data_IF_747120058936
#
_entry.id   IF_747120058936
#
_cell.length_a   1.000
_cell.length_b   1.000
_cell.length_c   1.000
_cell.angle_alpha   90.00
_cell.angle_beta   90.00
_cell.angle_gamma   90.00
#
_symmetry.space_group_name_H-M   'P 1'
#
loop_
_entity.id
_entity.type
_entity.pdbx_description
1 polymer ?
#
# COMPACT_ATOMS: atom_id res chain seq x y z
N UNK A 1 -4.47 -2.01 -19.62
CA UNK A 1 -4.83 -0.54 -19.47
C UNK A 1 -4.99 0.08 -17.85
N UNK A 2 -4.43 0.96 -17.55
CA UNK A 2 -4.42 1.73 -16.53
C UNK A 2 -5.92 2.81 -16.47
N UNK A 3 -6.79 2.17 -15.79
CA UNK A 3 -7.65 3.38 -15.47
C UNK A 3 -7.67 4.34 -14.52
N UNK A 4 -7.61 5.55 -15.11
CA UNK A 4 -7.60 7.10 -14.15
C UNK A 4 -8.64 7.37 -14.29
N UNK A 5 -9.04 8.36 -12.88
CA UNK A 5 -10.11 9.44 -13.25
C UNK A 5 -9.50 10.75 -13.78
N UNK A 6 -10.11 11.32 -14.62
CA UNK A 6 -10.19 12.75 -15.50
C UNK A 6 -10.77 13.42 -14.96
N UNK A 7 -10.19 14.61 -13.97
CA UNK A 7 -11.00 15.57 -12.98
C UNK A 7 -11.10 16.80 -13.94
N UNK A 8 -10.26 16.88 -14.86
CA UNK A 8 -11.08 17.94 -16.04
C UNK A 8 -12.23 18.04 -16.68
N UNK A 9 -12.27 16.23 -16.98
CA UNK A 9 -13.65 15.79 -18.23
C UNK A 9 -14.44 15.55 -17.11
N UNK A 10 -14.38 15.00 -16.30
CA UNK A 10 -15.02 14.51 -15.07
C UNK A 10 -15.51 12.68 -15.33
N UNK A 11 -15.06 12.25 -16.33
CA UNK A 11 -14.80 10.64 -17.06
C UNK A 11 -13.67 9.91 -16.74
N UNK A 12 -13.57 8.58 -16.94
CA UNK A 12 -12.40 7.64 -16.77
C UNK A 12 -11.82 7.98 -18.03
N UNK A 13 -10.38 8.01 -17.95
CA UNK A 13 -9.44 7.80 -18.86
C UNK A 13 -9.01 6.93 -18.83
N UNK A 14 -8.55 5.82 -19.93
CA UNK A 14 -7.68 4.83 -19.93
C UNK A 14 -6.10 4.98 -20.78
N UNK A 15 -5.20 4.89 -19.60
CA UNK A 15 -3.79 4.92 -19.62
C UNK A 15 -3.33 3.36 -20.23
N UNK A 16 -2.83 4.16 -21.11
CA UNK A 16 -1.80 2.51 -21.91
C UNK A 16 0.09 2.65 -21.25
N UNK A 17 0.40 2.20 -20.28
CA UNK A 17 2.07 2.13 -20.40
C UNK A 17 2.73 2.40 -21.68
N UNK A 18 3.63 2.87 -21.41
CA UNK A 18 4.52 3.20 -22.73
C UNK A 18 5.35 1.49 -23.53
N UNK A 19 5.43 1.38 -24.14
CA UNK A 19 6.51 -0.01 -24.26
C UNK A 19 7.49 -0.05 -23.52
N UNK A 20 8.41 0.76 -23.18
CA UNK A 20 9.51 0.72 -22.76
C UNK A 20 9.07 0.65 -21.23
N UNK A 21 8.31 1.09 -20.55
CA UNK A 21 7.25 0.41 -19.39
C UNK A 21 7.22 -1.11 -19.25
N UNK A 22 6.44 -1.26 -19.77
CA UNK A 22 6.08 -2.64 -19.99
C UNK A 22 7.15 -3.80 -20.14
N UNK A 23 8.25 -3.52 -21.46
CA UNK A 23 9.42 -4.12 -21.46
C UNK A 23 10.07 -4.27 -20.42
N UNK A 24 10.35 -3.03 -19.14
CA UNK A 24 11.22 -2.96 -17.94
C UNK A 24 10.06 -4.03 -16.88
N UNK A 25 8.91 -3.85 -16.76
CA UNK A 25 8.01 -4.84 -15.98
C UNK A 25 7.78 -6.28 -16.06
N UNK A 26 8.28 -6.90 -17.79
CA UNK A 26 8.72 -7.59 -18.31
C UNK A 26 10.22 -9.13 -17.81
N UNK A 27 10.98 -7.61 -17.63
CA UNK A 27 12.36 -7.78 -17.73
C UNK A 27 12.75 -8.29 -15.83
N UNK A 28 11.78 -7.21 -15.21
CA UNK A 28 12.18 -7.36 -13.74
C UNK A 28 11.16 -7.69 -13.16
N UNK A 29 10.91 -8.98 -12.82
CA UNK A 29 9.38 -9.76 -12.24
C UNK A 29 9.99 -10.37 -11.43
N UNK A 30 8.86 -11.48 -10.92
CA UNK A 30 8.87 -12.77 -9.61
C UNK A 30 9.39 -13.58 -10.92
N UNK A 31 9.18 -14.15 -11.83
CA UNK A 31 9.69 -15.12 -12.82
C UNK A 31 10.79 -14.88 -13.24
N UNK A 32 11.28 -13.72 -13.25
CA UNK A 32 12.93 -13.82 -13.82
C UNK A 32 14.27 -13.77 -12.90
N UNK A 33 15.01 -14.67 -13.91
CA UNK A 33 16.09 -14.26 -12.87
C UNK A 33 17.08 -13.17 -12.36
N UNK A 34 16.64 -12.00 -12.77
CA UNK A 34 17.56 -10.19 -12.85
C UNK A 34 17.05 -9.83 -11.00
N UNK A 35 18.26 -9.28 -11.02
CA UNK A 35 18.03 -8.95 -9.55
C UNK A 35 17.72 -7.36 -9.35
N UNK A 36 17.82 -6.67 -10.63
CA UNK A 36 17.78 -5.02 -10.59
C UNK A 36 18.15 -4.62 -11.89
N UNK A 37 17.53 -3.26 -12.46
CA UNK A 37 17.62 -2.88 -13.20
C UNK A 37 18.10 -1.43 -12.91
N UNK A 38 18.67 -0.62 -13.86
CA UNK A 38 19.34 0.69 -14.13
C UNK A 38 18.28 1.24 -15.13
N UNK A 39 17.03 2.11 -14.77
CA UNK A 39 16.68 3.05 -15.92
C UNK A 39 17.13 4.34 -16.55
N UNK A 40 17.90 4.47 -17.72
CA UNK A 40 18.46 5.68 -17.81
C UNK A 40 17.74 6.26 -19.06
N UNK A 41 16.79 7.14 -18.48
CA UNK A 41 15.72 7.64 -19.95
C UNK A 41 16.11 8.91 -19.40
N UNK A 42 15.97 9.72 -20.95
CA UNK A 42 15.96 10.77 -20.58
C UNK A 42 14.36 11.76 -19.66
N UNK A 43 14.54 13.60 -19.66
CA UNK A 43 13.33 13.55 -18.50
C UNK A 43 12.47 13.60 -19.27
N UNK A 44 11.26 13.51 -18.33
CA UNK A 44 9.99 13.10 -19.19
C UNK A 44 9.54 11.36 -19.80
N UNK A 45 10.32 10.77 -19.73
CA UNK A 45 9.90 9.28 -19.55
C UNK A 45 9.34 8.58 -19.40
N UNK A 46 8.67 8.93 -17.92
CA UNK A 46 8.12 7.96 -17.43
C UNK A 46 8.49 6.94 -16.34
N UNK A 47 9.80 7.17 -16.06
CA UNK A 47 10.82 6.42 -14.79
C UNK A 47 10.30 6.15 -14.15
N UNK A 48 9.81 6.91 -13.53
CA UNK A 48 9.11 6.52 -11.79
C UNK A 48 7.67 5.73 -11.70
N UNK A 49 6.79 6.29 -13.02
CA UNK A 49 6.07 5.14 -13.74
C UNK A 49 6.04 4.11 -13.30
N UNK A 50 7.38 3.87 -14.46
CA UNK A 50 8.27 2.53 -14.84
C UNK A 50 8.19 1.85 -13.26
N UNK A 51 8.34 2.64 -12.65
CA UNK A 51 8.98 2.16 -11.59
C UNK A 51 8.09 1.53 -10.34
N UNK A 52 6.94 2.16 -10.26
CA UNK A 52 5.37 2.00 -10.13
C UNK A 52 5.26 0.49 -10.81
N UNK A 53 4.97 0.64 -11.37
CA UNK A 53 4.30 -0.41 -12.47
C UNK A 53 5.15 -1.70 -11.81
N UNK A 54 6.40 -1.71 -12.10
CA UNK A 54 7.68 -2.77 -11.50
C UNK A 54 7.12 -3.32 -10.14
N UNK A 55 6.99 -2.54 -9.35
CA UNK A 55 6.87 -2.67 -7.66
C UNK A 55 5.47 -3.10 -8.18
N UNK A 56 4.31 -2.95 -8.08
CA UNK A 56 2.88 -3.45 -8.29
C UNK A 56 3.27 -4.94 -9.20
N UNK A 57 4.37 -5.71 -9.89
CA UNK A 57 4.72 -6.99 -10.21
C UNK A 57 5.04 -7.49 -9.50
N UNK A 58 5.02 -6.85 -7.92
CA UNK A 58 5.74 -7.98 -6.45
C UNK A 58 5.27 -7.62 -5.47
N UNK A 59 3.57 -8.57 -5.61
CA UNK A 59 2.94 -8.45 -4.49
C UNK A 59 3.08 -8.59 -3.02
N UNK A 60 4.47 -9.77 -3.10
CA UNK A 60 4.34 -10.49 -1.59
C UNK A 60 5.63 -9.41 -0.95
N UNK A 61 5.78 -8.50 -1.42
CA UNK A 61 7.16 -7.58 -0.71
C UNK A 61 6.88 -6.33 -0.54
N UNK A 62 7.10 -5.43 0.01
CA UNK A 62 7.30 -4.15 0.63
C UNK A 62 8.45 -3.25 -0.49
N UNK A 63 8.04 -2.63 -0.78
CA UNK A 63 8.91 -1.49 -1.42
C UNK A 63 9.63 -0.76 -0.72
N UNK A 64 10.45 0.13 -0.71
CA UNK A 64 11.98 0.85 -0.23
C UNK A 64 11.73 1.68 -1.26
N UNK A 65 11.32 3.23 -1.26
CA UNK A 65 11.36 4.34 -2.27
C UNK A 65 12.75 5.07 -1.60
N UNK A 66 13.43 5.44 -2.18
CA UNK A 66 14.59 5.74 -1.38
C UNK A 66 14.46 7.39 -2.85
N UNK A 67 14.66 8.32 -2.16
CA UNK A 67 14.39 10.06 -3.09
C UNK A 67 14.81 11.25 -1.93
N UNK A 68 15.11 12.22 -2.79
CA UNK A 68 14.63 13.56 -2.26
C UNK A 68 13.59 13.65 -1.47
N UNK A 69 13.45 14.37 -0.17
CA UNK A 69 12.02 14.72 0.18
C UNK A 69 10.89 15.76 -0.55
N UNK A 70 11.61 16.55 -1.37
CA UNK A 70 10.89 17.04 -2.00
C UNK A 70 9.87 16.44 -3.35
N UNK A 71 10.48 15.70 -3.37
CA UNK A 71 9.74 14.52 -4.98
C UNK A 71 9.04 13.35 -4.29
N UNK A 72 8.45 13.19 -2.69
CA UNK A 72 7.67 12.28 -2.04
C UNK A 72 6.26 12.55 -2.86
N UNK A 73 5.63 13.92 -2.86
CA UNK A 73 4.50 14.18 -3.42
C UNK A 73 4.35 13.37 -4.97
N UNK A 74 5.08 14.05 -5.87
CA UNK A 74 5.24 13.18 -6.97
C UNK A 74 5.16 11.99 -6.94
N UNK A 75 6.22 11.62 -6.06
CA UNK A 75 5.85 9.90 -6.65
C UNK A 75 4.90 9.14 -6.03
N UNK A 76 4.04 9.99 -4.64
CA UNK A 76 2.72 10.00 -4.21
C UNK A 76 1.70 9.43 -5.55
N UNK A 77 1.88 10.83 -6.30
CA UNK A 77 0.68 11.05 -7.42
C UNK A 77 1.26 9.67 -8.74
N UNK A 78 2.61 9.72 -8.61
CA UNK A 78 2.51 8.68 -9.80
C UNK A 78 1.82 6.90 -8.95
N UNK A 79 2.25 6.86 -7.46
CA UNK A 79 1.59 5.49 -7.55
C UNK A 79 0.11 5.97 -7.38
N UNK A 80 -0.66 6.33 -7.33
CA UNK A 80 -1.98 7.10 -7.73
C UNK A 80 -2.05 6.38 -8.81
N UNK A 81 -2.04 7.01 -9.80
CA UNK A 81 -1.92 6.56 -11.32
C UNK A 81 -1.40 5.53 -11.61
N UNK A 82 -0.20 5.20 -11.61
CA UNK A 82 -0.18 3.74 -12.36
C UNK A 82 0.21 2.42 -11.19
N UNK A 83 -0.24 2.98 -9.93
CA UNK A 83 -0.48 1.69 -9.06
C UNK A 83 -1.79 0.53 -8.52
N UNK A 84 -1.97 0.06 -8.22
CA UNK A 84 -3.14 -0.77 -7.99
C UNK A 84 -4.28 -0.07 -7.81
N UNK A 85 -5.61 -1.07 -8.49
CA UNK A 85 -6.59 0.08 -8.15
C UNK A 85 -7.36 0.12 -6.94
N UNK A 86 -7.19 -0.13 -5.78
CA UNK A 86 -6.97 -0.25 -4.40
C UNK A 86 -6.35 1.07 -3.85
N UNK A 87 -5.53 1.65 -4.77
CA UNK A 87 -4.84 2.84 -4.44
C UNK A 87 -5.60 4.20 -4.59
N UNK A 88 -6.90 4.21 -5.40
CA UNK A 88 -7.63 5.02 -6.30
C UNK A 88 -8.72 5.54 -5.04
N UNK A 89 -8.65 6.62 -5.05
CA UNK A 89 -10.09 7.05 -4.23
C UNK A 89 -11.47 6.93 -5.46
N UNK A 90 -11.19 7.41 -6.94
CA UNK A 90 -12.23 6.96 -7.48
C UNK A 90 -12.20 5.45 -8.32
N UNK A 91 -13.64 4.80 -7.44
CA UNK A 91 -13.61 3.89 -7.89
C UNK A 91 -15.59 3.08 -7.22
N UNK A 92 -15.96 2.35 -7.34
CA UNK A 92 -17.17 1.68 -6.65
C UNK A 92 -16.66 1.30 -5.28
N UNK A 93 -17.12 1.79 -4.13
CA UNK A 93 -16.64 1.47 -2.90
C UNK A 93 -17.84 0.84 -2.10
N UNK A 94 -17.50 -0.74 -1.36
CA UNK A 94 -18.39 -1.21 -0.91
C UNK A 94 -18.44 -1.81 0.47
N UNK A 95 -18.83 -1.25 1.81
CA UNK A 95 -18.60 -1.29 2.96
C UNK A 95 -19.25 -3.11 3.11
N UNK A 96 -18.29 -3.64 3.76
CA UNK A 96 -18.22 -5.12 4.25
C UNK A 96 -18.66 -5.28 5.41
N UNK A 97 -19.71 -5.33 6.01
CA UNK A 97 -19.19 -5.88 7.41
C UNK A 97 -18.77 -7.08 8.31
N UNK A 98 -17.96 -6.63 9.44
CA UNK A 98 -17.48 -7.82 10.20
C UNK A 98 -18.53 -8.43 11.55
N UNK A 99 -19.82 -8.24 10.77
CA UNK A 99 -20.68 -8.58 11.88
C UNK A 99 -20.81 -9.79 12.60
N UNK A 100 -19.59 -10.57 12.70
CA UNK A 100 -19.31 -11.76 13.66
C UNK A 100 -19.88 -11.91 15.11
N UNK A 101 -21.41 -12.57 14.80
CA UNK A 101 -21.82 -12.50 16.19
C UNK A 101 -20.84 -13.43 17.04
N UNK A 102 -20.75 -13.02 18.33
CA UNK A 102 -19.62 -14.03 19.72
C UNK A 102 -19.56 -15.17 19.71
N UNK A 103 -18.80 -15.94 19.79
CA UNK A 103 -18.74 -17.19 19.92
C UNK A 103 -19.50 -17.91 19.77
N UNK A 104 -19.64 -18.37 18.26
CA UNK A 104 -19.76 -19.65 18.02
C UNK A 104 -18.79 -19.82 16.97
N UNK A 105 -19.24 -21.87 16.76
CA UNK A 105 -18.22 -21.98 15.82
C UNK A 105 -18.41 -21.99 14.32
N UNK A 106 -19.47 -21.44 13.67
CA UNK A 106 -19.80 -20.75 12.52
C UNK A 106 -19.00 -19.05 12.82
N UNK A 107 -19.12 -18.88 13.57
CA UNK A 107 -18.14 -17.18 13.55
C UNK A 107 -16.36 -17.74 13.26
N UNK A 108 -15.74 -18.59 13.50
CA UNK A 108 -14.83 -19.11 12.94
C UNK A 108 -15.05 -19.09 11.50
N UNK A 109 -15.07 -20.07 10.93
CA UNK A 109 -15.50 -20.84 9.77
C UNK A 109 -15.76 -19.33 8.81
N UNK A 110 -16.80 -18.29 9.13
CA UNK A 110 -16.73 -17.30 8.59
C UNK A 110 -15.38 -16.22 8.82
N UNK A 111 -14.80 -15.91 9.67
CA UNK A 111 -13.62 -15.37 9.56
C UNK A 111 -12.79 -15.83 8.92
N UNK A 112 -12.52 -16.96 8.48
CA UNK A 112 -11.64 -17.81 7.64
C UNK A 112 -12.00 -17.84 6.19
N UNK A 113 -13.04 -17.30 6.14
CA UNK A 113 -13.85 -17.25 4.68
C UNK A 113 -14.00 -15.69 4.15
N UNK A 114 -14.04 -14.93 5.15
CA UNK A 114 -13.60 -13.71 4.90
C UNK A 114 -11.92 -13.65 4.64
N UNK A 115 -11.06 -13.86 5.14
CA UNK A 115 -9.54 -13.41 5.00
C UNK A 115 -9.28 -14.38 3.56
N UNK A 116 -9.94 -16.10 3.16
CA UNK A 116 -10.00 -16.19 2.30
C UNK A 116 -10.25 -15.03 0.93
N UNK A 117 -11.47 -14.78 0.94
CA UNK A 117 -11.62 -13.66 -0.13
C UNK A 117 -10.69 -12.38 -0.34
N UNK A 118 -10.77 -12.16 0.54
CA UNK A 118 -9.58 -11.32 0.55
C UNK A 118 -7.83 -11.24 0.20
N UNK A 119 -7.89 -12.91 0.82
CA UNK A 119 -6.47 -13.43 0.09
C UNK A 119 -6.40 -13.07 -1.46
N UNK A 120 -7.50 -13.62 -2.22
CA UNK A 120 -8.31 -14.11 -3.53
C UNK A 120 -8.34 -12.43 -4.07
N UNK A 121 -8.91 -11.50 -3.67
CA UNK A 121 -8.15 -9.86 -3.97
C UNK A 121 -7.17 -9.32 -4.45
N UNK A 122 -6.25 -10.13 -3.59
CA UNK A 122 -4.89 -9.81 -3.54
C UNK A 122 -4.00 -9.16 -1.71
N UNK A 123 -5.43 -9.24 -1.60
CA UNK A 123 -5.59 -8.24 0.41
C UNK A 123 -4.37 -9.34 1.13
N UNK A 124 -3.26 -9.22 1.51
CA UNK A 124 -3.06 -10.29 2.32
C UNK A 124 -3.84 -9.99 3.75
N UNK A 125 -3.08 -11.47 4.98
CA UNK A 125 -3.94 -11.46 6.14
C UNK A 125 -3.17 -10.58 6.51
N UNK A 126 -1.64 -10.12 6.73
CA UNK A 126 -1.30 -9.18 7.57
C UNK A 126 -1.65 -7.54 7.40
N UNK A 127 -2.17 -7.16 6.24
CA UNK A 127 -2.79 -6.02 5.74
C UNK A 127 -4.28 -5.74 6.43
N UNK A 128 -5.12 -7.06 5.90
CA UNK A 128 -6.27 -7.17 6.65
C UNK A 128 -6.23 -7.28 8.41
N UNK A 129 -5.57 -8.35 8.64
CA UNK A 129 -5.29 -7.47 10.38
C UNK A 129 -5.07 -5.98 10.53
N UNK A 130 -3.98 -5.39 9.92
CA UNK A 130 -3.81 -4.11 10.37
C UNK A 130 -4.92 -2.95 9.92
N UNK A 131 -5.49 -3.41 8.79
CA UNK A 131 -6.97 -2.57 8.95
C UNK A 131 -7.93 -2.61 9.98
N UNK A 132 -8.40 -4.24 10.18
CA UNK A 132 -9.07 -4.29 11.27
C UNK A 132 -8.65 -3.40 12.81
N UNK A 133 -7.08 -3.72 13.05
CA UNK A 133 -6.61 -3.08 14.24
C UNK A 133 -6.93 -1.77 14.10
N UNK A 134 -6.34 -0.69 13.50
CA UNK A 134 -6.56 0.24 13.15
C UNK A 134 -7.86 0.97 13.04
N UNK A 135 -8.71 0.33 12.12
CA UNK A 135 -9.88 1.06 12.05
C UNK A 135 -10.58 1.24 13.30
N UNK A 136 -10.93 -0.15 14.14
CA UNK A 136 -11.14 -0.12 15.55
C UNK A 136 -10.62 0.86 16.29
N UNK A 137 -9.51 1.26 16.29
CA UNK A 137 -8.39 2.00 17.13
C UNK A 137 -9.17 3.86 16.58
N UNK A 138 -9.49 3.83 15.63
CA UNK A 138 -9.92 5.11 14.94
C UNK A 138 -11.58 5.17 15.63
N UNK A 139 -12.09 4.52 15.77
CA UNK A 139 -13.46 4.09 16.52
C UNK A 139 -14.38 4.19 14.65
N UNK A 140 -13.70 3.51 13.85
CA UNK A 140 -14.76 3.22 12.65
C UNK A 140 -15.04 2.13 12.58
N UNK A 141 -16.49 1.68 12.57
CA UNK A 141 -17.44 0.57 12.25
C UNK A 141 -16.43 -0.55 12.06
N UNK A 142 -17.01 -1.87 12.47
CA UNK A 142 -16.12 -2.94 12.30
C UNK A 142 -16.78 -3.76 11.09
N UNK A 143 -15.38 -3.58 10.14
CA UNK A 143 -15.53 -4.01 8.51
C UNK A 143 -14.43 -3.71 7.62
N UNK A 144 -14.61 -3.65 6.48
CA UNK A 144 -13.52 -3.10 5.40
C UNK A 144 -14.52 -2.92 3.93
N UNK A 145 -13.94 -1.59 3.70
CA UNK A 145 -14.08 -0.93 1.93
C UNK A 145 -13.44 -1.78 1.14
N UNK A 146 -14.67 -2.24 0.26
CA UNK A 146 -13.76 -3.13 -1.23
C UNK A 146 -14.55 -2.26 -2.26
N UNK A 147 -13.42 -2.38 -3.13
CA UNK A 147 -13.74 -1.92 -4.93
C UNK A 147 -14.47 -3.27 -5.68
N UNK A 148 -15.84 -2.96 -5.65
CA UNK A 148 -17.07 -3.73 -5.94
C UNK A 148 -16.69 -3.97 -7.58
N UNK A 149 -16.01 -3.77 -8.57
CA UNK A 149 -16.04 -4.06 -9.70
C UNK A 149 -17.01 -4.95 -10.21
N UNK A 150 -17.35 -5.56 -9.59
CA UNK A 150 -17.83 -7.32 -10.48
C UNK A 150 -19.31 -7.89 -9.65
N UNK A 151 -19.72 -6.46 -8.35
CA UNK A 151 -21.07 -6.82 -7.63
C UNK A 151 -20.96 -8.24 -7.03
N UNK A 152 -19.46 -8.59 -6.95
CA UNK A 152 -19.04 -10.09 -6.37
C UNK A 152 -19.10 -9.89 -4.11
N UNK A 153 -19.90 -10.74 -4.09
CA UNK A 153 -20.24 -10.65 -2.65
C UNK A 153 -19.91 -11.52 -1.69
N UNK A 154 -19.06 -12.11 -0.66
CA UNK A 154 -19.18 -13.11 0.00
C UNK A 154 -20.13 -14.25 0.20
N UNK A 155 -19.82 -15.26 -0.23
CA UNK A 155 -21.08 -16.65 -0.30
C UNK A 155 -21.36 -16.43 1.27
N UNK A 156 -21.09 -16.10 2.13
CA UNK A 156 -21.97 -16.36 3.42
C UNK A 156 -22.50 -14.58 3.83
N UNK A 157 -23.22 -13.83 3.08
CA UNK A 157 -23.67 -12.37 3.32
C UNK A 157 -25.11 -12.75 2.14
N UNK A 158 -25.98 -13.38 3.08
CA UNK A 158 -27.53 -13.58 2.10
C UNK A 158 -27.69 -12.14 1.72
N UNK A 159 -28.56 -12.77 0.17
CA UNK A 159 -29.61 -11.68 -0.50
C UNK A 159 -29.91 -10.66 0.15
N UNK A 160 -30.38 -11.21 1.60
CA UNK A 160 -31.43 -9.97 2.09
C UNK A 160 -29.61 -8.77 2.78
N UNK A 161 -28.64 -8.82 3.62
CA UNK A 161 -27.52 -8.39 3.49
C UNK A 161 -27.01 -7.56 2.65
N UNK A 162 -27.09 -8.61 1.84
CA UNK A 162 -26.66 -7.64 0.49
C UNK A 162 -27.42 -6.20 0.03
N UNK A 163 -28.68 -6.20 -0.06
CA UNK A 163 -29.60 -5.77 -0.11
C UNK A 163 -29.59 -4.39 1.08
N UNK A 164 -29.57 -5.06 1.98
CA UNK A 164 -29.21 -3.96 3.09
C UNK A 164 -28.09 -3.42 3.71
N UNK A 165 -27.25 -3.59 2.56
CA UNK A 165 -25.90 -3.45 1.98
C UNK A 165 -25.72 -1.89 1.05
N UNK A 166 -26.42 -2.73 0.24
CA UNK A 166 -26.80 -1.28 -1.19
C UNK A 166 -27.93 -0.37 -0.69
N UNK A 167 -28.38 -0.77 0.29
CA UNK A 167 -29.71 0.38 0.66
C UNK A 167 -28.84 1.44 1.66
N UNK A 168 -27.60 0.78 2.78
CA UNK A 168 -27.41 1.08 3.62
C UNK A 168 -25.74 2.47 3.43
N UNK A 169 -25.65 1.81 1.66
CA UNK A 169 -24.19 2.54 0.97
C UNK A 169 -24.72 3.83 0.83
N UNK A 170 -25.72 4.00 0.18
CA UNK A 170 -26.21 5.63 -0.25
C UNK A 170 -26.17 5.23 -1.92
N UNK A 171 -25.94 3.68 -2.29
CA UNK A 171 -25.24 3.03 -3.41
C UNK A 171 -26.07 2.67 -3.87
N UNK A 172 -27.39 3.36 -5.04
CA UNK A 172 -28.16 3.40 -5.71
C UNK A 172 -26.92 2.94 -7.22
N UNK A 173 -27.05 1.30 -7.74
CA UNK A 173 -26.65 0.91 -8.59
C UNK A 173 -26.71 1.58 -9.90
N UNK A 174 -26.11 1.71 -10.62
CA UNK A 174 -26.00 2.71 -11.83
C UNK A 174 -27.21 4.09 -11.87
N UNK A 175 -26.10 4.88 -11.29
CA UNK A 175 -27.37 6.75 -11.64
C UNK A 175 -27.35 6.50 -12.97
N UNK A 176 -27.73 6.68 -13.84
CA UNK A 176 -28.02 6.88 -15.15
C UNK A 176 -26.52 8.32 -16.01
N UNK A 177 -26.30 8.75 -15.10
CA UNK A 177 -25.56 9.81 -14.88
C UNK A 177 -23.95 9.48 -15.20
N UNK A 178 -23.62 8.33 -14.93
CA UNK A 178 -22.31 7.48 -14.86
C UNK A 178 -21.20 7.71 -13.19
N UNK A 179 -21.98 8.70 -12.56
CA UNK A 179 -21.24 8.99 -11.36
C UNK A 179 -20.65 7.32 -10.80
N UNK A 180 -19.30 7.96 -10.31
CA UNK A 180 -18.76 7.45 -9.20
C UNK A 180 -19.05 6.81 -7.79
N UNK A 181 -19.20 5.68 -7.24
CA UNK A 181 -19.95 5.55 -5.94
C UNK A 181 -19.14 6.55 -4.89
N UNK A 182 -18.56 6.84 -5.19
CA UNK A 182 -17.56 7.69 -3.99
C UNK A 182 -18.15 9.47 -3.96
N UNK A 183 -18.59 9.38 -5.04
CA UNK A 183 -19.16 10.21 -5.40
C UNK A 183 -20.41 10.94 -4.25
N UNK A 184 -21.20 9.81 -3.99
CA UNK A 184 -22.40 9.90 -3.92
C UNK A 184 -22.27 9.45 -2.20
N UNK A 185 -21.13 8.53 -2.30
CA UNK A 185 -21.00 8.73 -0.57
C UNK A 185 -20.68 9.77 0.95
N UNK A 186 -21.18 9.58 1.68
CA UNK A 186 -21.10 10.58 3.07
C UNK A 186 -19.63 10.79 2.71
N UNK A 187 -19.45 12.16 3.26
CA UNK A 187 -18.08 12.93 4.00
C UNK A 187 -17.24 11.74 4.95
N UNK A 188 -18.21 11.27 5.93
CA UNK A 188 -17.86 10.15 6.50
C UNK A 188 -17.42 9.10 5.89
N UNK A 189 -18.15 8.49 5.36
CA UNK A 189 -17.59 7.33 4.35
C UNK A 189 -16.40 7.64 3.70
N UNK A 190 -16.22 8.72 2.38
CA UNK A 190 -14.94 9.21 2.24
C UNK A 190 -13.96 9.28 3.13
N UNK A 191 -14.05 9.76 4.62
CA UNK A 191 -12.72 9.95 5.28
C UNK A 191 -12.19 8.73 5.66
N UNK A 192 -13.09 7.35 5.37
CA UNK A 192 -13.02 5.96 6.43
C UNK A 192 -12.47 5.55 5.08
N UNK A 193 -12.84 5.52 4.04
CA UNK A 193 -12.30 4.84 2.60
C UNK A 193 -10.58 6.00 2.84
N UNK A 194 -10.41 6.87 2.81
CA UNK A 194 -9.00 7.55 2.91
C UNK A 194 -8.12 6.87 3.59
N UNK A 195 -8.66 6.71 4.90
CA UNK A 195 -8.06 6.07 5.79
C UNK A 195 -7.71 4.76 5.73
N UNK A 196 -8.42 3.83 5.02
CA UNK A 196 -7.77 2.76 4.78
C UNK A 196 -6.98 2.55 3.71
N UNK A 197 -6.81 3.24 2.48
CA UNK A 197 -6.57 3.59 1.60
C UNK A 197 -4.39 3.88 2.02
N UNK A 198 -4.72 4.95 3.05
CA UNK A 198 -3.65 5.15 3.89
C UNK A 198 -2.60 4.18 4.48
N UNK A 199 -3.37 2.94 5.21
CA UNK A 199 -2.87 1.92 5.83
C UNK A 199 -2.36 1.14 4.57
N UNK A 200 -3.22 1.14 3.43
CA UNK A 200 -2.38 0.15 2.76
C UNK A 200 -1.68 0.44 1.83
N UNK A 201 -1.42 1.48 1.43
CA UNK A 201 -0.12 2.03 0.97
C UNK A 201 0.81 2.60 1.80
N UNK A 202 0.62 2.74 3.00
CA UNK A 202 2.11 2.76 4.13
C UNK A 202 2.35 1.58 4.47
N UNK A 203 1.44 0.17 4.71
CA UNK A 203 2.17 -0.95 4.65
C UNK A 203 2.93 -1.73 3.60
N UNK A 204 2.93 -1.16 2.55
CA UNK A 204 3.61 -1.78 1.13
C UNK A 204 4.77 -0.61 0.69
N UNK A 205 4.74 0.51 0.55
CA UNK A 205 5.71 1.29 0.61
C UNK A 205 6.62 2.42 1.08
N UNK A 206 7.57 2.25 1.54
CA UNK A 206 8.14 3.13 2.54
C UNK A 206 9.34 3.54 1.75
N UNK A 207 8.57 5.47 2.34
CA UNK A 207 9.64 6.01 2.14
C UNK A 207 11.10 6.57 2.81
N UNK A 208 11.79 6.43 2.18
CA UNK A 208 12.93 6.75 2.68
C UNK A 208 14.04 8.11 2.12
N UNK A 209 13.99 9.09 2.69
CA UNK A 209 14.53 10.47 1.83
C UNK A 209 16.19 10.76 2.60
N UNK A 210 16.62 10.85 1.07
CA UNK A 210 18.08 10.58 0.91
C UNK A 210 19.03 11.98 1.15
N UNK A 211 18.37 12.83 1.09
CA UNK A 211 19.03 14.20 2.02
C UNK A 211 18.57 14.37 3.25
N UNK A 212 17.86 13.59 4.06
CA UNK A 212 17.92 13.86 5.71
C UNK A 212 18.77 13.53 6.54
N UNK A 213 20.32 13.39 6.12
CA UNK A 213 21.49 13.18 6.77
C UNK A 213 21.41 12.04 7.42
N UNK A 214 21.62 11.54 8.82
CA UNK A 214 21.55 11.38 9.97
C UNK A 214 20.25 10.18 9.81
N UNK A 215 19.11 10.74 9.91
CA UNK A 215 17.68 10.48 9.88
C UNK A 215 18.19 9.05 8.82
N UNK A 216 18.32 9.32 7.41
CA UNK A 216 18.14 8.59 6.99
C UNK A 216 18.52 7.40 6.87
N UNK A 217 20.03 7.04 7.84
CA UNK A 217 20.56 5.93 8.62
C UNK A 217 19.58 5.23 9.38
N UNK A 218 18.68 5.96 10.26
CA UNK A 218 17.70 5.55 11.13
C UNK A 218 16.46 4.95 10.44
N UNK A 219 16.44 5.53 9.25
CA UNK A 219 15.01 5.01 8.51
C UNK A 219 14.85 4.06 7.87
N UNK A 220 16.98 3.72 7.12
CA UNK A 220 16.77 2.69 7.09
C UNK A 220 16.51 0.94 7.75
N UNK A 221 17.44 1.19 9.15
CA UNK A 221 17.42 0.72 10.26
C UNK A 221 16.11 -0.03 10.60
N UNK A 222 15.06 1.30 10.63
CA UNK A 222 13.86 0.83 11.02
C UNK A 222 13.43 -0.04 10.34
N UNK A 223 13.52 -0.27 9.29
CA UNK A 223 13.22 -1.31 8.24
C UNK A 223 13.00 -2.68 8.48
N UNK A 224 13.62 -3.09 9.46
CA UNK A 224 13.67 -4.24 10.56
C UNK A 224 13.01 -4.58 11.63
N UNK A 225 12.34 -3.38 11.89
CA UNK A 225 11.14 -3.63 12.99
C UNK A 225 11.63 -4.10 14.60
N UNK A 226 11.25 -5.20 14.81
CA UNK A 226 11.57 -5.79 16.04
C UNK A 226 12.88 -5.79 16.21
N UNK A 227 13.92 -6.30 15.03
CA UNK A 227 15.32 -6.52 15.48
C UNK A 227 15.98 -5.24 15.43
N UNK A 228 15.77 -3.97 15.09
CA UNK A 228 16.08 -2.73 15.20
C UNK A 228 16.02 -2.56 16.40
N UNK A 229 14.89 -2.61 17.25
CA UNK A 229 14.59 -2.19 18.69
C UNK A 229 15.42 -3.46 20.06
N UNK A 230 15.41 -4.42 19.69
CA UNK A 230 16.18 -5.84 20.31
C UNK A 230 17.58 -5.26 20.25
N UNK A 231 18.77 -4.77 19.50
CA UNK A 231 19.65 -4.76 19.16
C UNK A 231 19.64 -3.22 19.78
N UNK A 232 18.90 -2.17 19.45
CA UNK A 232 18.91 -0.62 20.38
C UNK A 232 19.02 -1.31 21.72
N UNK A 233 17.82 -2.10 22.06
CA UNK A 233 17.77 -2.63 24.08
C UNK A 233 19.54 -3.26 24.27
N UNK A 234 20.04 -3.97 23.60
CA UNK A 234 21.08 -4.68 23.82
C UNK A 234 22.52 -3.89 24.35
N UNK A 235 22.38 -3.00 23.09
CA UNK A 235 23.46 -1.61 22.88
C UNK A 235 23.25 -0.79 24.34
N UNK A 236 22.18 -0.96 25.60
CA UNK A 236 21.90 -0.17 26.32
C UNK A 236 21.15 1.70 25.77
N UNK A 237 21.14 1.63 24.53
CA UNK A 237 20.56 2.45 23.62
C UNK A 237 18.99 3.30 24.38
N UNK A 238 18.65 3.35 25.01
CA UNK A 238 17.12 3.45 25.25
C UNK A 238 16.28 4.95 25.23
N UNK A 239 17.73 5.55 24.94
CA UNK A 239 16.98 7.11 24.26
C UNK A 239 16.39 6.95 22.96
N UNK A 240 15.32 8.17 22.65
CA UNK A 240 14.48 8.46 21.46
C UNK A 240 15.63 8.23 20.38
N UNK A 241 14.77 8.02 18.82
CA UNK A 241 15.71 7.54 17.63
C UNK A 241 16.12 8.95 17.44
N UNK A 242 15.79 9.88 17.40
CA UNK A 242 15.95 11.64 17.17
C UNK A 242 16.80 12.24 17.62
N UNK A 243 17.68 11.12 18.84
CA UNK A 243 18.56 11.57 19.95
C UNK A 243 19.95 10.71 19.52
N UNK A 244 19.91 9.72 18.99
CA UNK A 244 21.43 9.29 18.66
C UNK A 244 22.24 9.68 17.99
N UNK A 245 23.16 9.59 18.16
CA UNK A 245 24.42 10.49 17.96
C UNK A 245 24.91 9.61 16.16
N UNK A 246 25.65 9.98 14.80
CA UNK A 246 25.94 9.02 13.75
C UNK A 246 26.51 7.87 14.37
N UNK A 247 27.75 8.18 15.19
CA UNK A 247 28.66 7.11 15.83
C UNK A 247 27.37 5.77 16.41
N UNK A 248 26.71 6.48 17.25
CA UNK A 248 24.98 5.09 17.67
C UNK A 248 24.75 4.75 16.67
N UNK A 249 24.39 5.42 15.93
CA UNK A 249 23.58 4.34 14.31
C UNK A 249 24.49 3.79 13.60
N UNK A 250 25.93 4.21 13.44
CA UNK A 250 26.77 3.33 12.66
C UNK A 250 27.00 1.92 13.91
N UNK A 251 26.72 2.03 15.00
CA UNK A 251 27.03 0.75 15.60
C UNK A 251 25.72 0.06 15.79
N UNK A 252 24.62 0.56 15.84
CA UNK A 252 23.53 -0.33 15.11
C UNK A 252 24.01 -0.88 14.07
N UNK A 253 23.92 -0.17 13.14
CA UNK A 253 23.97 -1.00 11.41
C UNK A 253 25.33 -2.08 11.97
N UNK A 254 26.19 -1.81 12.36
CA UNK A 254 27.20 -2.77 12.31
C UNK A 254 27.21 -3.96 13.10
N UNK A 255 26.18 -3.82 14.22
CA UNK A 255 26.08 -5.22 15.28
C UNK A 255 24.67 -5.61 14.17
N UNK A 256 23.73 -4.88 13.11
CA UNK A 256 23.28 -6.17 12.39
C UNK A 256 23.96 -6.74 11.21
N UNK A 257 24.75 -6.11 10.92
CA UNK A 257 25.36 -6.80 9.80
C UNK A 257 25.98 -7.91 10.61
N UNK A 258 26.65 -7.72 11.28
CA UNK A 258 27.28 -9.04 12.39
C UNK A 258 26.64 -9.85 13.13
N UNK A 259 25.01 -9.46 12.37
CA UNK A 259 24.06 -10.77 12.82
C UNK A 259 23.54 -10.81 11.55
N UNK A 260 23.93 -10.61 10.71
CA UNK A 260 22.98 -11.37 9.27
C UNK A 260 21.85 -10.86 8.93
N UNK A 261 21.67 -9.63 9.65
CA UNK A 261 20.63 -8.95 9.55
C UNK A 261 20.77 -7.63 8.20
N UNK A 262 20.30 -8.03 7.01
CA UNK A 262 19.99 -6.78 6.18
C UNK A 262 19.09 -6.19 6.19
N UNK A 263 18.64 -4.39 6.66
CA UNK A 263 17.52 -3.77 5.99
C UNK A 263 16.58 -4.16 4.92
N UNK A 264 17.12 -4.13 3.74
CA UNK A 264 16.46 -4.77 2.22
C UNK A 264 16.05 -5.97 2.28
N UNK A 265 16.40 -6.88 2.77
CA UNK A 265 15.70 -8.23 2.82
C UNK A 265 14.64 -8.23 2.78
N UNK A 266 14.07 -9.41 1.74
CA UNK A 266 12.63 -9.35 1.08
C UNK A 266 11.77 -8.04 0.53
N UNK A 267 12.27 -7.24 0.07
CA UNK A 267 12.33 -5.72 -0.46
C UNK A 267 12.57 -5.53 -1.62
N UNK A 268 11.76 -4.86 -2.30
CA UNK A 268 12.22 -3.78 -3.64
C UNK A 268 12.92 -2.65 -3.12
N UNK A 269 13.77 -2.40 -3.55
CA UNK A 269 14.40 -1.18 -3.50
C UNK A 269 13.93 -0.21 -4.62
N UNK A 270 13.95 0.72 -4.78
CA UNK A 270 13.75 2.11 -5.56
C UNK A 270 14.77 3.33 -4.91
N UNK A 271 15.50 3.35 -5.97
CA UNK A 271 16.43 4.31 -5.81
C UNK A 271 16.13 5.44 -7.20
N UNK A 272 15.18 6.44 -6.71
CA UNK A 272 15.29 7.98 -7.68
C UNK A 272 16.30 8.86 -7.30
N UNK A 273 16.56 9.31 -8.45
CA UNK A 273 17.52 10.67 -8.50
C UNK A 273 18.78 9.88 -7.97
N UNK A 274 19.46 8.87 -8.61
CA UNK A 274 20.16 7.95 -7.75
C UNK A 274 21.86 8.98 -7.53
N UNK A 275 21.83 9.51 -8.34
CA UNK A 275 23.00 10.35 -8.48
C UNK A 275 23.60 11.41 -6.63
N UNK A 276 21.99 11.36 -5.96
CA UNK A 276 21.91 12.10 -4.99
C UNK A 276 22.56 10.94 -3.94
N UNK A 277 22.85 10.03 -3.99
CA UNK A 277 23.24 8.95 -3.28
C UNK A 277 24.86 8.76 -3.38
N UNK A 278 25.74 9.30 -4.24
CA UNK A 278 27.38 9.50 -4.49
C UNK A 278 27.83 10.64 -3.61
#
# INVERSE_FOLDING_TARGET
>A
QIRIWDNKNNKFKMIRPFKHQLFVKNYLNTNTPYRGVLLYHGLGSGKSGASVIIAESFDDRQVVIMLPASLESNYKTEIETFGSQSYKKANHWVFVPFNLGKGSKKTKDKRTEIRSMFENIGISKQILNLIMIKRKKKGYSSGIWLINTLKQYPNYITEEEKGNIEASSEYTSEDSSGRESIEILSEAHKKEIDYQIELMYNYKYKFIHTNAGSSTITSILKLTGNKYKNIKKKLGLIKKDSKLTQEERLTILDRMYTNGINPFDNKLVVVDEVHNLA
#
